data_IF_270665896233
#
_entry.id   IF_270665896233
#
_cell.length_a   1.000
_cell.length_b   1.000
_cell.length_c   1.000
_cell.angle_alpha   90.00
_cell.angle_beta   90.00
_cell.angle_gamma   90.00
#
_symmetry.space_group_name_H-M   'P 1'
#
loop_
_entity.id
_entity.type
_entity.pdbx_description
1 polymer ?
#
# COMPACT_ATOMS: atom_id res chain seq x y z
N UNK A 1 -5.46 -7.47 -11.56
CA UNK A 1 -5.91 -7.85 -10.83
C UNK A 1 -6.50 -6.41 -9.99
N UNK A 2 -7.74 -6.72 -8.72
CA UNK A 2 -8.14 -5.34 -8.07
C UNK A 2 -7.45 -5.28 -6.96
N UNK A 3 -7.57 -4.26 -6.28
CA UNK A 3 -6.98 -4.11 -4.89
C UNK A 3 -7.63 -4.38 -4.08
N UNK A 4 -7.54 -5.67 -3.04
CA UNK A 4 -8.54 -6.06 -1.92
C UNK A 4 -8.66 -5.27 -0.92
N UNK A 5 -9.66 -4.82 -0.62
CA UNK A 5 -10.18 -3.71 0.89
C UNK A 5 -9.69 -4.95 2.22
N UNK A 6 -8.84 -4.68 2.93
CA UNK A 6 -8.62 -5.58 4.25
C UNK A 6 -9.82 -4.99 5.23
N UNK A 7 -9.36 -3.53 5.40
CA UNK A 7 -9.92 -2.55 6.18
C UNK A 7 -10.41 -1.11 6.03
N UNK A 8 -10.83 -0.36 6.77
CA UNK A 8 -11.34 1.08 6.58
C UNK A 8 -10.11 1.86 6.10
N UNK A 9 -10.42 2.00 5.16
CA UNK A 9 -9.02 3.02 4.74
C UNK A 9 -7.46 2.24 4.53
N UNK A 10 -7.69 0.55 4.06
CA UNK A 10 -6.67 -0.31 4.12
C UNK A 10 -6.87 -0.93 2.72
N UNK A 11 -5.54 -1.19 2.40
CA UNK A 11 -6.12 -2.55 0.86
C UNK A 11 -4.73 -3.22 0.67
N UNK A 12 -5.10 -4.66 0.38
CA UNK A 12 -3.09 -5.23 -0.45
C UNK A 12 -3.47 -5.04 -2.36
N UNK A 13 -2.77 -4.97 -2.67
CA UNK A 13 -2.14 -4.89 -3.78
C UNK A 13 -1.29 -5.05 -4.43
N UNK A 14 -1.18 -6.54 -5.57
CA UNK A 14 0.40 -7.31 -5.71
C UNK A 14 1.23 -7.03 -4.57
N UNK A 15 1.34 -7.77 -3.96
CA UNK A 15 2.05 -8.55 -2.42
C UNK A 15 2.60 -6.47 -2.17
N UNK A 16 1.78 -5.81 -2.13
CA UNK A 16 2.02 -4.42 -1.11
C UNK A 16 0.62 -4.12 -0.29
N UNK A 17 0.68 -3.26 0.82
CA UNK A 17 -0.13 -2.98 1.70
C UNK A 17 -0.02 -1.72 1.66
N UNK A 18 -1.60 -0.92 1.05
CA UNK A 18 -1.68 0.43 0.89
C UNK A 18 -2.31 1.30 2.29
N UNK A 19 -2.26 2.15 2.45
CA UNK A 19 -2.93 2.55 3.87
C UNK A 19 -2.86 4.25 3.35
N UNK A 20 -4.39 4.67 4.38
CA UNK A 20 -4.69 6.20 3.71
C UNK A 20 -3.79 6.50 5.20
N UNK A 21 -3.29 7.94 4.85
CA UNK A 21 -2.57 8.80 6.07
C UNK A 21 -3.64 9.40 6.73
N UNK A 22 -3.57 9.17 7.93
CA UNK A 22 -4.63 9.95 8.93
C UNK A 22 -4.03 11.41 9.35
N UNK A 23 -2.36 11.18 9.09
CA UNK A 23 -1.89 13.01 9.81
C UNK A 23 -1.63 14.42 9.12
N UNK A 24 -2.95 14.92 9.82
CA UNK A 24 -2.43 16.55 9.08
C UNK A 24 -1.21 16.89 8.58
N UNK A 25 -0.32 16.60 8.75
CA UNK A 25 0.97 17.20 8.74
C UNK A 25 2.02 16.36 7.42
N UNK A 26 1.80 15.39 7.15
CA UNK A 26 2.06 14.34 6.01
C UNK A 26 1.76 14.97 4.56
N UNK A 27 2.61 15.02 3.86
CA UNK A 27 2.16 14.83 2.57
C UNK A 27 2.16 13.62 2.15
N UNK A 28 0.92 13.86 1.07
CA UNK A 28 0.61 13.04 0.26
C UNK A 28 -0.93 11.90 1.38
N UNK A 29 -1.58 11.15 0.59
CA UNK A 29 -3.13 10.70 1.64
C UNK A 29 -2.39 9.58 1.46
N UNK A 30 -1.90 8.49 0.92
CA UNK A 30 -2.08 7.29 0.68
C UNK A 30 -0.29 6.83 0.84
N UNK A 31 -0.07 5.80 1.82
CA UNK A 31 1.25 5.15 2.26
C UNK A 31 1.11 3.71 1.85
N UNK A 32 2.66 3.47 1.15
CA UNK A 32 2.41 2.23 0.09
C UNK A 32 3.60 1.65 0.82
N UNK A 33 3.45 -0.07 1.32
CA UNK A 33 4.17 -0.70 1.87
C UNK A 33 4.45 -2.11 1.27
N UNK A 34 5.75 -2.78 1.48
CA UNK A 34 5.63 -4.49 0.89
C UNK A 34 4.70 -5.12 1.63
N UNK A 35 3.97 -5.70 1.39
CA UNK A 35 3.83 -7.28 2.17
C UNK A 35 4.36 -7.91 2.62
N UNK A 36 5.40 -7.68 3.21
CA UNK A 36 6.69 -8.40 3.90
C UNK A 36 6.83 -8.18 5.42
N UNK A 37 7.89 -9.17 5.77
CA UNK A 37 7.57 -9.27 7.22
C UNK A 37 8.18 -7.72 8.17
N UNK A 38 8.90 -7.17 7.38
CA UNK A 38 9.42 -5.84 7.93
C UNK A 38 8.29 -4.80 7.46
N UNK A 39 7.29 -5.06 6.64
CA UNK A 39 7.04 -4.17 6.37
C UNK A 39 7.79 -2.71 5.29
N UNK A 40 8.61 -2.97 4.52
CA UNK A 40 9.25 -1.99 3.83
C UNK A 40 8.40 -1.28 3.16
N UNK A 41 8.79 0.08 3.86
CA UNK A 41 8.15 1.22 3.30
C UNK A 41 8.57 1.59 1.69
N UNK A 42 7.40 1.63 1.09
CA UNK A 42 7.49 2.11 -0.44
C UNK A 42 7.95 3.75 -0.86
N UNK A 43 6.94 3.97 -0.27
CA UNK A 43 6.42 5.47 -0.77
C UNK A 43 5.36 5.97 -0.57
N UNK A 44 4.87 7.61 -0.42
CA UNK A 44 3.43 8.10 -0.01
C UNK A 44 2.92 8.87 -1.72
N UNK A 45 2.17 8.74 -2.30
CA UNK A 45 1.33 9.40 -3.18
C UNK A 45 0.04 10.33 -3.07
N UNK A 46 -0.50 11.09 -4.02
CA UNK A 46 -1.75 11.67 -3.05
C UNK A 46 -2.83 11.14 -3.72
N UNK A 47 -2.99 10.09 -4.85
CA UNK A 47 -4.14 9.41 -5.65
C UNK A 47 -3.95 7.76 -4.94
N UNK A 48 -5.00 7.41 -5.03
CA UNK A 48 -4.98 6.23 -5.07
C UNK A 48 -4.89 5.25 -6.55
N UNK A 49 -4.69 6.12 -7.33
CA UNK A 49 -4.59 5.42 -8.39
C UNK A 49 -2.27 5.60 -8.69
N UNK A 50 -2.16 6.50 -8.01
CA UNK A 50 -0.52 6.21 -7.95
C UNK A 50 -0.17 5.56 -7.09
N UNK A 51 -0.83 5.33 -6.28
CA UNK A 51 -0.70 4.01 -4.59
C UNK A 51 -0.64 2.52 -5.37
N UNK A 52 -1.44 2.36 -6.09
CA UNK A 52 -1.58 1.00 -7.13
C UNK A 52 -0.17 1.17 -8.07
N UNK A 53 -0.07 2.35 -8.95
CA UNK A 53 1.33 2.22 -9.67
C UNK A 53 2.59 1.85 -8.62
N UNK A 54 2.71 2.72 -7.80
CA UNK A 54 3.55 2.33 -6.77
C UNK A 54 4.12 0.81 -6.36
N UNK A 55 2.63 -0.02 -5.92
CA UNK A 55 2.36 -1.68 -6.10
C UNK A 55 3.00 -1.81 -7.60
N UNK A 56 2.82 -1.73 -8.31
CA UNK A 56 3.07 -2.55 -9.81
C UNK A 56 4.59 -2.40 -10.12
N UNK A 57 4.83 -1.35 -9.64
CA UNK A 57 6.89 -0.88 -9.73
C UNK A 57 7.30 -1.56 -8.86
N UNK A 58 6.56 -2.08 -7.59
CA UNK A 58 7.34 -2.51 -6.22
C UNK A 58 6.92 -3.88 -5.60
N UNK A 59 5.89 -4.76 -6.87
CA UNK A 59 5.32 -5.92 -6.58
C UNK A 59 5.79 -7.22 -5.40
N UNK A 60 5.90 -7.72 -4.66
CA UNK A 60 6.07 -8.09 -3.24
C UNK A 60 5.45 -9.55 -3.28
N UNK A 61 6.03 -10.79 -3.56
CA UNK A 61 5.18 -12.18 -3.72
C UNK A 61 5.66 -12.66 -2.30
N UNK A 62 6.12 -12.12 -1.51
CA UNK A 62 6.52 -12.25 -0.31
C UNK A 62 5.28 -12.39 0.94
N UNK A 63 4.38 -12.90 0.79
CA UNK A 63 2.99 -12.29 1.26
C UNK A 63 3.57 -13.10 2.31
N UNK A 64 3.29 -12.09 3.69
CA UNK A 64 2.89 -11.99 5.17
C UNK A 64 1.51 -11.99 5.05
N UNK A 65 0.29 -11.24 4.87
CA UNK A 65 -0.45 -11.49 5.04
C UNK A 65 -1.29 -11.88 3.58
N UNK A 66 -1.62 -13.64 4.29
CA UNK A 66 -2.55 -14.14 3.03
C UNK A 66 -3.77 -14.04 3.46
N UNK A 67 -5.21 -13.29 2.60
CA UNK A 67 -6.32 -12.66 3.00
C UNK A 67 -7.27 -13.72 1.40
#
# INVERSE_FOLDING_TARGET
MKPKQIEVDEWIYKGCFIQKSKHHNLIGNYEVFKNDELQFHVGRCHTFTDAKKLCEENECFKEKLKF
#
